data_IF_247829797713
#
_entry.id   IF_247829797713
#
_cell.length_a   1.000
_cell.length_b   1.000
_cell.length_c   1.000
_cell.angle_alpha   90.00
_cell.angle_beta   90.00
_cell.angle_gamma   90.00
#
_symmetry.space_group_name_H-M   'P 1'
#
loop_
_entity.id
_entity.type
_entity.pdbx_description
1 polymer ?
#
# COMPACT_ATOMS: atom_id res chain seq x y z
N UNK A 1 -2.88 -9.11 -42.20
CA UNK A 1 -1.86 -8.99 -41.34
C UNK A 1 -0.97 -10.42 -41.18
N UNK A 2 0.56 -10.30 -41.33
CA UNK A 2 1.22 -11.72 -41.63
C UNK A 2 1.29 -11.73 -39.88
N UNK A 3 1.75 -12.77 -39.22
CA UNK A 3 1.88 -12.84 -38.22
C UNK A 3 3.29 -13.33 -37.78
N UNK A 4 3.87 -12.11 -37.09
CA UNK A 4 5.04 -11.46 -37.20
C UNK A 4 5.28 -13.19 -36.07
N UNK A 5 6.78 -14.06 -36.61
CA UNK A 5 6.98 -14.95 -35.94
C UNK A 5 8.18 -14.83 -34.82
N UNK A 6 7.73 -15.54 -33.64
CA UNK A 6 9.02 -14.87 -33.01
C UNK A 6 10.32 -15.45 -33.19
N UNK A 7 11.48 -14.35 -33.50
CA UNK A 7 12.45 -14.74 -33.90
C UNK A 7 13.23 -15.52 -32.71
N UNK A 8 13.90 -16.83 -33.37
CA UNK A 8 14.51 -17.33 -32.20
C UNK A 8 16.52 -16.98 -33.24
N UNK A 9 16.93 -15.95 -33.01
CA UNK A 9 17.72 -16.05 -33.14
C UNK A 9 18.52 -15.95 -32.36
N UNK A 10 20.23 -15.77 -32.05
CA UNK A 10 21.21 -16.38 -31.34
C UNK A 10 20.99 -14.80 -30.05
N UNK A 11 20.80 -13.97 -30.54
CA UNK A 11 20.35 -12.40 -29.88
C UNK A 11 18.88 -12.69 -29.41
N UNK A 12 17.88 -13.27 -29.32
CA UNK A 12 16.30 -13.75 -28.28
C UNK A 12 16.52 -14.49 -27.81
N UNK A 13 17.67 -15.78 -27.32
CA UNK A 13 17.63 -16.30 -26.11
C UNK A 13 18.54 -16.04 -24.90
N UNK A 14 17.77 -16.22 -24.06
CA UNK A 14 18.71 -16.23 -22.54
C UNK A 14 19.90 -16.83 -22.71
N UNK A 15 20.96 -16.55 -21.95
CA UNK A 15 22.38 -17.45 -21.75
C UNK A 15 21.83 -18.26 -20.49
N UNK A 16 21.13 -19.27 -20.89
CA UNK A 16 20.87 -20.70 -19.38
C UNK A 16 22.17 -21.07 -18.89
N UNK A 17 22.78 -20.71 -17.95
CA UNK A 17 23.90 -21.40 -17.45
C UNK A 17 23.48 -22.84 -17.26
N UNK A 18 24.58 -23.64 -16.98
CA UNK A 18 24.47 -25.19 -16.74
C UNK A 18 23.93 -25.59 -15.05
N UNK A 19 23.01 -26.21 -15.22
CA UNK A 19 22.58 -26.75 -13.70
C UNK A 19 23.67 -27.40 -12.87
N UNK A 20 23.87 -26.49 -11.80
CA UNK A 20 25.18 -26.83 -10.39
C UNK A 20 24.32 -27.68 -9.29
N UNK A 21 23.94 -28.60 -8.85
CA UNK A 21 23.34 -29.49 -7.92
C UNK A 21 24.03 -29.03 -6.86
N UNK A 22 24.66 -28.09 -6.93
CA UNK A 22 25.28 -27.07 -5.30
C UNK A 22 24.37 -25.92 -4.26
N UNK A 23 23.32 -26.55 -3.95
CA UNK A 23 22.65 -26.45 -2.80
C UNK A 23 23.71 -26.42 -1.96
N UNK A 24 25.12 -25.33 -2.03
CA UNK A 24 25.65 -25.64 -0.75
C UNK A 24 24.85 -24.94 0.24
N UNK A 25 24.63 -25.34 0.94
CA UNK A 25 24.61 -25.11 2.19
C UNK A 25 25.78 -24.25 3.02
N UNK A 26 26.26 -23.32 2.32
CA UNK A 26 27.20 -22.54 2.65
C UNK A 26 26.55 -21.01 2.87
N UNK A 27 26.35 -20.89 4.08
CA UNK A 27 25.97 -20.14 4.79
C UNK A 27 26.70 -18.28 3.62
N UNK A 28 27.33 -18.49 2.56
CA UNK A 28 28.20 -17.64 1.71
C UNK A 28 28.06 -17.64 0.69
N UNK A 29 26.48 -17.03 0.64
CA UNK A 29 26.23 -15.89 -0.34
C UNK A 29 26.86 -14.97 0.02
N UNK A 30 27.24 -14.45 -0.95
CA UNK A 30 28.93 -13.56 -0.57
C UNK A 30 27.92 -12.09 -0.42
N UNK A 31 28.06 -11.41 0.56
CA UNK A 31 27.12 -9.81 0.39
C UNK A 31 27.17 -9.48 -0.44
N UNK A 32 28.03 -9.50 -1.56
CA UNK A 32 27.62 -9.08 -2.85
C UNK A 32 26.44 -9.20 -3.62
N UNK A 33 26.12 -10.49 -3.38
CA UNK A 33 24.77 -10.94 -3.98
C UNK A 33 23.43 -11.02 -3.49
N UNK A 34 23.53 -11.05 -1.94
CA UNK A 34 22.51 -10.38 -1.09
C UNK A 34 21.96 -9.15 -1.51
N UNK A 35 23.02 -8.01 -1.76
CA UNK A 35 22.71 -6.62 -1.68
C UNK A 35 21.35 -6.12 -3.25
N UNK A 36 21.13 -6.67 -3.97
CA UNK A 36 20.07 -7.11 -4.67
C UNK A 36 18.84 -7.61 -4.86
N UNK A 37 18.57 -8.31 -3.57
CA UNK A 37 17.89 -9.62 -3.30
C UNK A 37 16.67 -8.74 -2.35
N UNK A 38 17.17 -7.32 -2.43
CA UNK A 38 16.22 -6.51 -1.07
C UNK A 38 16.32 -6.52 0.37
N UNK A 39 16.12 -6.25 0.75
CA UNK A 39 15.90 -5.55 2.44
C UNK A 39 15.27 -6.68 2.93
N UNK A 40 14.91 -7.56 3.70
CA UNK A 40 14.17 -8.35 4.48
C UNK A 40 13.32 -7.45 5.72
N UNK A 41 12.15 -6.99 5.72
CA UNK A 41 11.72 -6.06 6.31
C UNK A 41 11.28 -6.73 7.59
N UNK A 42 10.34 -8.09 7.58
CA UNK A 42 9.43 -9.03 8.23
C UNK A 42 9.59 -10.32 8.07
N UNK A 43 9.81 -11.50 9.12
CA UNK A 43 9.81 -11.04 9.89
C UNK A 43 11.26 -10.30 10.53
N UNK A 44 11.27 -9.61 11.81
CA UNK A 44 12.28 -9.03 11.93
C UNK A 44 13.45 -10.47 12.53
N UNK A 45 15.24 -9.53 12.60
CA UNK A 45 15.72 -10.43 13.31
C UNK A 45 15.54 -11.13 14.82
N UNK A 46 16.04 -12.21 15.22
CA UNK A 46 16.11 -12.26 16.32
C UNK A 46 16.00 -11.65 17.67
N UNK A 47 17.26 -10.21 17.35
CA UNK A 47 17.30 -9.17 18.40
C UNK A 47 16.05 -8.60 18.62
N UNK A 48 15.08 -7.64 17.76
CA UNK A 48 14.17 -7.12 17.70
C UNK A 48 12.81 -8.23 18.22
N UNK A 49 12.70 -9.35 17.45
CA UNK A 49 11.80 -10.55 17.75
C UNK A 49 11.86 -10.61 19.64
N UNK A 50 12.91 -10.74 20.19
CA UNK A 50 12.96 -11.34 21.44
C UNK A 50 12.33 -10.12 22.89
N UNK A 51 12.58 -8.76 21.74
CA UNK A 51 11.23 -7.64 22.53
C UNK A 51 9.66 -7.98 22.64
N UNK A 52 9.29 -8.64 21.45
CA UNK A 52 7.66 -8.93 21.16
C UNK A 52 6.92 -9.95 21.40
N UNK A 53 5.97 -9.70 22.78
CA UNK A 53 5.24 -10.47 23.06
C UNK A 53 4.01 -10.63 22.13
N UNK A 54 4.38 -11.78 20.84
CA UNK A 54 3.19 -12.06 20.50
C UNK A 54 1.77 -12.87 21.32
N UNK A 55 1.49 -12.23 21.66
CA UNK A 55 -0.04 -13.26 22.28
C UNK A 55 -0.66 -13.58 20.67
N UNK A 56 -1.88 -14.62 20.56
CA UNK A 56 -2.08 -15.05 19.19
C UNK A 56 -2.89 -13.69 18.80
N UNK A 57 -2.86 -13.05 17.63
CA UNK A 57 -3.99 -12.10 17.56
C UNK A 57 -5.08 -13.08 16.98
N UNK A 58 -6.49 -12.75 18.18
CA UNK A 58 -7.67 -12.75 18.42
C UNK A 58 -7.93 -11.92 17.35
N UNK A 59 -8.18 -11.97 15.79
CA UNK A 59 -9.01 -10.71 14.93
C UNK A 59 -10.42 -11.30 15.65
N UNK A 60 -10.73 -10.31 17.09
CA UNK A 60 -11.84 -10.11 17.90
C UNK A 60 -12.96 -9.63 16.47
N UNK A 61 -14.00 -10.83 15.98
CA UNK A 61 -15.43 -10.61 15.89
C UNK A 61 -16.01 -10.00 17.02
N UNK A 62 -15.49 -9.83 17.75
CA UNK A 62 -16.36 -9.14 19.40
C UNK A 62 -16.71 -7.52 18.75
N UNK A 63 -18.34 -8.03 18.64
CA UNK A 63 -18.71 -6.35 17.97
C UNK A 63 -18.29 -5.15 18.69
N UNK A 64 -18.49 -4.00 17.82
CA UNK A 64 -18.30 -2.59 18.53
C UNK A 64 -19.27 -2.43 19.83
N UNK A 65 -18.51 -2.50 21.03
CA UNK A 65 -19.10 -1.99 22.16
C UNK A 65 -19.19 -0.75 22.65
N UNK A 66 -19.03 0.02 21.91
CA UNK A 66 -18.80 1.28 21.75
C UNK A 66 -20.48 2.24 21.88
N UNK A 67 -20.52 3.09 22.86
CA UNK A 67 -21.81 3.69 23.45
C UNK A 67 -22.80 4.03 21.80
N UNK A 68 -21.77 4.51 20.66
CA UNK A 68 -22.47 5.04 19.30
C UNK A 68 -21.86 3.77 18.39
N UNK A 69 -22.09 2.58 18.02
CA UNK A 69 -21.35 2.04 16.99
C UNK A 69 -21.07 2.53 15.99
N UNK A 70 -20.43 2.46 14.64
CA UNK A 70 -20.20 3.06 13.52
C UNK A 70 -20.07 4.58 13.67
N UNK A 71 -19.85 5.48 15.02
CA UNK A 71 -19.72 7.28 14.54
C UNK A 71 -17.86 7.32 14.12
N UNK A 72 -17.72 8.62 13.82
CA UNK A 72 -16.35 8.71 13.66
C UNK A 72 -15.40 8.38 14.90
N UNK A 73 -16.48 8.42 16.65
CA UNK A 73 -15.34 8.49 17.60
C UNK A 73 -15.22 6.35 17.55
N UNK A 74 -16.32 5.89 17.34
CA UNK A 74 -16.09 4.51 17.43
C UNK A 74 -14.86 3.81 16.58
N UNK A 75 -15.02 4.71 15.21
CA UNK A 75 -14.38 4.36 14.24
C UNK A 75 -12.88 4.50 14.39
N UNK A 76 -12.37 5.98 15.53
CA UNK A 76 -11.38 6.59 15.39
C UNK A 76 -10.86 5.27 16.95
N UNK A 77 -11.39 5.29 17.44
CA UNK A 77 -11.13 3.89 18.43
C UNK A 77 -11.17 2.93 18.27
N UNK A 78 -11.44 2.11 17.21
CA UNK A 78 -11.16 0.99 16.91
C UNK A 78 -10.02 0.75 15.81
N UNK A 79 -10.27 2.21 15.28
CA UNK A 79 -8.71 1.98 14.27
C UNK A 79 -7.28 2.71 14.89
N UNK A 80 -7.48 3.06 16.06
CA UNK A 80 -6.40 3.39 16.87
C UNK A 80 -5.58 1.92 17.46
N UNK A 81 -6.86 0.97 18.09
CA UNK A 81 -6.96 0.21 19.04
C UNK A 81 -5.63 -0.90 17.95
N UNK A 82 -6.49 -1.69 16.61
CA UNK A 82 -5.90 -2.12 15.88
C UNK A 82 -4.44 -1.51 15.23
N UNK A 83 -4.18 -0.37 15.03
CA UNK A 83 -3.07 -0.14 14.81
C UNK A 83 -2.38 -0.09 16.43
N UNK A 84 -2.90 0.01 17.17
CA UNK A 84 -1.44 -0.61 18.31
C UNK A 84 -0.93 -1.81 18.35
N UNK A 85 -1.75 -2.72 17.86
CA UNK A 85 -1.70 -4.43 17.90
C UNK A 85 -0.77 -4.65 16.72
N UNK A 86 -0.99 -3.80 15.58
CA UNK A 86 -0.28 -4.20 14.59
C UNK A 86 1.50 -3.19 14.62
N UNK A 87 1.59 -2.29 15.79
CA UNK A 87 2.76 -1.81 16.02
C UNK A 87 3.00 -3.14 16.65
N UNK A 88 2.67 -3.57 17.80
CA UNK A 88 3.28 -4.55 18.90
C UNK A 88 3.44 -5.66 17.72
N UNK A 89 2.57 -6.27 16.87
CA UNK A 89 3.17 -7.72 16.22
C UNK A 89 4.57 -7.00 15.20
N UNK A 90 4.46 -5.99 14.36
CA UNK A 90 5.23 -5.52 12.95
C UNK A 90 6.25 -4.91 14.07
N UNK A 91 6.74 -4.47 14.90
CA UNK A 91 7.53 -3.65 15.57
C UNK A 91 8.09 -2.59 14.42
N UNK A 92 9.71 -2.38 14.45
CA UNK A 92 10.24 -1.53 13.18
C UNK A 92 9.42 -1.95 12.14
N UNK A 93 9.18 -2.56 11.47
CA UNK A 93 8.82 -3.32 10.82
C UNK A 93 7.67 -1.97 9.73
N UNK A 94 6.23 -1.89 10.94
CA UNK A 94 5.20 -1.09 10.69
C UNK A 94 5.58 0.37 9.76
N UNK A 95 6.87 0.73 10.57
CA UNK A 95 7.47 1.76 9.89
C UNK A 95 7.84 1.96 8.52
N UNK A 96 9.15 1.01 8.79
CA UNK A 96 9.71 0.94 7.24
C UNK A 96 9.21 0.12 6.30
N UNK A 97 8.20 -0.14 6.09
CA UNK A 97 6.93 -0.86 4.91
C UNK A 97 6.21 0.46 4.66
N UNK A 98 5.81 1.40 5.76
CA UNK A 98 4.80 2.66 5.49
C UNK A 98 3.43 2.62 5.80
N UNK A 99 3.50 1.74 6.28
CA UNK A 99 1.75 1.36 6.80
C UNK A 99 1.34 2.76 7.77
N UNK A 100 2.17 3.09 8.51
CA UNK A 100 1.72 3.53 9.33
C UNK A 100 1.66 5.04 8.80
N UNK A 101 1.89 5.59 7.24
CA UNK A 101 1.33 6.20 6.17
C UNK A 101 -0.05 5.91 5.29
N UNK A 102 -0.70 5.48 6.19
CA UNK A 102 -1.79 4.66 4.86
C UNK A 102 -3.30 4.97 5.99
N UNK A 103 -4.16 5.08 5.27
CA UNK A 103 -5.56 5.55 5.77
C UNK A 103 -5.87 6.66 6.06
N UNK A 104 -6.33 7.26 7.01
CA UNK A 104 -6.96 8.63 7.91
C UNK A 104 -5.48 9.38 8.64
N UNK A 105 -4.54 8.90 8.60
CA UNK A 105 -3.41 9.49 8.77
C UNK A 105 -2.75 10.30 7.67
N UNK A 106 -3.22 10.14 6.51
CA UNK A 106 -2.41 10.79 5.36
C UNK A 106 -3.02 12.65 5.53
N UNK A 107 -4.19 12.57 5.69
CA UNK A 107 -5.12 13.46 5.64
C UNK A 107 -4.31 14.57 7.13
N UNK A 108 -3.46 14.11 7.49
CA UNK A 108 -2.64 15.39 8.73
C UNK A 108 -1.41 16.06 7.64
N UNK A 109 -0.99 15.50 6.42
CA UNK A 109 -0.16 15.80 5.73
C UNK A 109 -0.64 16.86 4.66
N UNK A 110 -1.70 16.59 4.61
CA UNK A 110 -2.73 17.78 3.26
C UNK A 110 -4.14 18.82 4.40
N UNK A 111 -3.58 19.80 3.95
CA UNK A 111 -4.31 20.70 4.55
C UNK A 111 -6.12 20.41 4.00
N UNK A 112 -6.89 21.25 4.62
CA UNK A 112 -8.28 21.03 3.64
C UNK A 112 -8.86 21.65 2.46
N UNK A 113 -7.50 22.68 2.66
CA UNK A 113 -7.59 23.64 0.69
C UNK A 113 -7.06 22.59 -0.22
N UNK A 114 -5.64 21.81 0.64
CA UNK A 114 -4.96 20.89 -0.98
C UNK A 114 -5.79 20.03 -1.11
N UNK A 115 -6.59 19.40 0.06
CA UNK A 115 -7.45 18.09 -0.43
C UNK A 115 -8.66 18.65 -1.23
N UNK A 116 -9.48 19.76 -0.80
CA UNK A 116 -10.29 20.11 -1.93
C UNK A 116 -9.83 20.32 -3.14
N UNK A 117 -8.67 21.03 -3.75
CA UNK A 117 -7.98 21.03 -5.21
C UNK A 117 -7.92 19.46 -5.72
N UNK A 118 -7.31 18.39 -4.93
CA UNK A 118 -7.49 16.97 -5.29
C UNK A 118 -8.56 15.86 -5.35
N UNK A 119 -9.79 16.56 -4.84
CA UNK A 119 -11.27 16.11 -5.00
C UNK A 119 -11.53 16.98 -6.47
N UNK A 120 -11.59 18.12 -6.13
CA UNK A 120 -12.25 18.70 -7.53
C UNK A 120 -11.20 18.10 -8.80
N UNK A 121 -9.73 18.12 -8.76
CA UNK A 121 -9.21 17.10 -10.41
C UNK A 121 -9.56 16.35 -10.17
N UNK A 122 -9.92 14.82 -8.95
CA UNK A 122 -10.57 13.95 -9.60
C UNK A 122 -11.74 13.75 -10.10
N UNK A 123 -12.93 14.62 -9.46
CA UNK A 123 -14.21 14.70 -10.07
C UNK A 123 -14.01 15.55 -11.56
N UNK A 124 -12.86 16.24 -11.72
CA UNK A 124 -13.20 16.77 -13.25
C UNK A 124 -12.16 15.82 -14.30
N UNK A 125 -11.54 14.75 -13.52
CA UNK A 125 -10.38 13.88 -14.44
C UNK A 125 -10.66 12.36 -13.60
N UNK A 126 -11.49 11.59 -13.41
CA UNK A 126 -11.05 10.71 -12.86
C UNK A 126 -10.13 9.96 -13.89
N UNK A 127 -9.43 8.85 -12.85
CA UNK A 127 -8.26 8.25 -13.39
C UNK A 127 -8.63 7.46 -14.69
N UNK A 128 -10.12 7.60 -14.97
CA UNK A 128 -10.25 6.25 -16.23
C UNK A 128 -10.60 6.73 -17.18
N UNK A 129 -10.50 8.85 -17.12
CA UNK A 129 -10.61 9.19 -18.39
C UNK A 129 -9.59 9.64 -19.16
N UNK A 130 -8.92 9.25 -20.18
CA UNK A 130 -7.67 9.42 -20.93
C UNK A 130 -7.32 10.96 -21.78
N UNK A 131 -7.88 11.72 -20.87
CA UNK A 131 -7.71 13.08 -21.38
C UNK A 131 -6.69 13.64 -20.71
N UNK A 132 -6.99 14.12 -19.24
CA UNK A 132 -5.55 14.45 -18.97
C UNK A 132 -5.67 13.97 -17.44
N UNK A 133 -3.95 13.55 -17.28
CA UNK A 133 -4.08 12.25 -15.65
C UNK A 133 -4.50 13.55 -14.67
N UNK A 134 -5.27 12.99 -13.88
CA UNK A 134 -5.64 14.03 -12.43
C UNK A 134 -4.00 14.32 -11.85
N UNK A 135 -3.13 13.90 -12.16
CA UNK A 135 -1.79 14.00 -11.04
C UNK A 135 -1.16 15.85 -11.87
N UNK A 136 -1.03 15.45 -13.18
CA UNK A 136 -0.97 16.30 -13.50
C UNK A 136 -1.54 18.13 -13.52
N UNK A 137 -3.09 17.49 -13.05
CA UNK A 137 -3.70 18.68 -12.86
C UNK A 137 -3.41 18.94 -11.55
N UNK A 138 -3.90 17.75 -10.45
CA UNK A 138 -3.07 18.31 -9.12
C UNK A 138 -1.69 19.02 -8.83
N UNK A 139 -1.00 18.23 -9.68
CA UNK A 139 0.65 18.88 -9.67
C UNK A 139 0.66 20.71 -9.94
N UNK A 140 -0.33 21.00 -10.95
CA UNK A 140 -0.22 22.06 -11.54
C UNK A 140 -0.70 23.12 -10.31
N UNK A 141 -1.72 22.29 -9.52
CA UNK A 141 -2.30 23.47 -8.32
C UNK A 141 -1.25 23.63 -7.32
N UNK A 142 -0.84 22.42 -6.77
CA UNK A 142 -0.16 21.88 -5.38
C UNK A 142 1.27 22.03 -6.08
N UNK A 143 1.56 23.13 -6.23
CA UNK A 143 3.30 23.29 -6.32
C UNK A 143 4.32 23.07 -4.79
N UNK A 144 3.76 22.67 -3.67
CA UNK A 144 4.57 22.45 -3.04
C UNK A 144 4.10 20.85 -2.46
N UNK A 145 3.41 20.16 -3.23
CA UNK A 145 3.14 18.78 -3.19
C UNK A 145 3.75 18.16 -4.05
N UNK A 146 4.39 16.54 -4.10
CA UNK A 146 5.27 15.90 -4.59
C UNK A 146 4.48 15.50 -5.53
N UNK A 147 4.68 14.29 -6.54
CA UNK A 147 4.03 13.12 -6.89
C UNK A 147 3.23 12.03 -6.09
N UNK A 148 4.21 11.77 -5.57
CA UNK A 148 4.23 10.60 -4.51
C UNK A 148 3.75 10.90 -3.38
N UNK A 149 3.43 12.19 -2.56
CA UNK A 149 2.21 12.87 -1.97
C UNK A 149 0.91 12.53 -2.65
N UNK A 150 0.53 13.16 -3.66
CA UNK A 150 -0.65 13.11 -4.54
C UNK A 150 -1.13 11.72 -4.86
N UNK A 151 0.12 10.46 -4.89
CA UNK A 151 -0.49 8.88 -5.48
C UNK A 151 -0.73 8.85 -4.20
N UNK A 152 -0.07 8.94 -3.02
CA UNK A 152 -0.87 8.47 -1.06
C UNK A 152 -2.14 9.10 -1.34
N UNK A 153 -2.30 10.06 -1.12
CA UNK A 153 -3.67 10.77 -0.80
C UNK A 153 -5.01 9.91 -2.43
N UNK A 154 -4.56 9.62 -3.25
CA UNK A 154 -5.22 8.80 -4.47
C UNK A 154 -5.61 7.60 -3.68
N UNK A 155 -4.42 6.67 -3.14
CA UNK A 155 -4.47 5.24 -2.77
C UNK A 155 -4.93 5.23 -1.27
N UNK A 156 -4.65 5.93 -0.63
CA UNK A 156 -4.86 5.53 0.87
C UNK A 156 -5.89 6.43 1.46
N UNK A 157 -6.27 6.66 0.95
CA UNK A 157 -7.65 7.91 1.32
C UNK A 157 -8.99 8.10 0.65
N UNK A 158 -8.36 8.33 -0.62
CA UNK A 158 -9.71 8.40 -1.82
C UNK A 158 -10.34 7.31 -1.84
N UNK A 159 -9.56 6.36 -2.66
CA UNK A 159 -10.11 5.20 -2.61
C UNK A 159 -10.87 4.25 -1.85
N UNK A 160 -10.24 4.11 -0.65
CA UNK A 160 -10.80 3.94 0.75
C UNK A 160 -12.14 4.37 1.09
N UNK A 161 -12.24 5.53 0.85
CA UNK A 161 -13.12 6.38 1.52
C UNK A 161 -14.30 6.13 0.21
N UNK A 162 -14.57 6.16 -1.05
CA UNK A 162 -14.79 5.99 -2.23
C UNK A 162 -16.16 4.68 -1.96
N UNK A 163 -14.70 3.28 -1.32
CA UNK A 163 -15.17 1.69 -1.21
C UNK A 163 -16.12 2.25 -0.19
N UNK A 164 -15.84 2.99 1.04
CA UNK A 164 -16.65 3.17 1.83
C UNK A 164 -17.83 3.16 2.29
N UNK A 165 -18.14 4.71 1.36
CA UNK A 165 -19.45 5.17 0.98
C UNK A 165 -20.26 4.59 -0.14
N UNK A 166 -19.57 3.77 -0.75
CA UNK A 166 -20.28 2.66 -1.51
C UNK A 166 -21.04 1.44 -0.97
N UNK A 167 -20.25 0.89 -0.25
CA UNK A 167 -20.96 0.04 0.75
C UNK A 167 -21.59 0.55 1.51
N UNK A 168 -21.75 1.67 2.70
CA UNK A 168 -22.75 2.67 3.09
C UNK A 168 -23.52 2.69 2.86
N UNK A 169 -24.02 2.73 1.46
CA UNK A 169 -25.15 3.10 0.52
C UNK A 169 -25.56 1.96 -0.18
N UNK A 170 -25.20 0.41 0.59
CA UNK A 170 -25.71 -0.77 -0.08
C UNK A 170 -25.31 -0.96 -1.65
N UNK A 171 -24.31 -0.69 -2.09
CA UNK A 171 -24.20 -1.36 -4.07
C UNK A 171 -23.35 -2.38 -3.70
N UNK A 172 -23.56 -3.70 -3.64
CA UNK A 172 -22.56 -4.65 -3.54
C UNK A 172 -22.09 -5.65 -4.38
N UNK A 173 -21.48 -4.46 -5.91
CA UNK A 173 -20.80 -4.80 -6.60
C UNK A 173 -19.46 -3.69 -6.10
N UNK A 174 -18.09 -3.88 -5.73
CA UNK A 174 -16.79 -3.57 -5.76
C UNK A 174 -16.16 -3.74 -6.77
N UNK A 175 -16.23 -3.44 -8.11
CA UNK A 175 -15.10 -3.85 -9.31
C UNK A 175 -14.48 -2.43 -8.87
N UNK A 176 -13.15 -2.72 -8.11
CA UNK A 176 -11.88 -1.76 -8.15
C UNK A 176 -11.50 -1.37 -9.31
N UNK A 177 -11.56 -2.20 -10.62
CA UNK A 177 -10.92 -2.07 -12.26
C UNK A 177 -11.51 -0.75 -13.01
N UNK A 178 -13.05 -0.42 -12.43
CA UNK A 178 -13.94 0.04 -13.55
C UNK A 178 -14.70 1.37 -12.63
N UNK A 179 -13.81 2.39 -12.79
CA UNK A 179 -14.73 3.56 -12.63
C UNK A 179 -13.98 5.04 -11.85
#
# INVERSE_FOLDING_TARGET
MPLLSPDRGPGFHADIPDWSDESTENNDRTEYENKWLGTRLWPLHAIEQQQMWIDEIQINEQGCTCSVPGSLDCINVHVTREKGRLIEELGSAFFKMGIHETGQLISIFLNQEEKKVLESALIRNPPSQKKICFLELAQKRLKYQTRVSIFRYYYNLHIPMKISRRINSGLSIVNSDDE
#
